data_IF_384093672495
#
_entry.id   IF_384093672495
#
_cell.length_a   1.000
_cell.length_b   1.000
_cell.length_c   1.000
_cell.angle_alpha   90.00
_cell.angle_beta   90.00
_cell.angle_gamma   90.00
#
_symmetry.space_group_name_H-M   'P 1'
#
loop_
_entity.id
_entity.type
_entity.pdbx_description
1 polymer ?
#
# COMPACT_ATOMS: atom_id res chain seq x y z
N UNK A 1 -7.95 -9.28 6.30
CA UNK A 1 -6.70 -9.41 6.40
C UNK A 1 -5.85 -8.32 5.96
N UNK A 2 -5.00 -7.68 6.54
CA UNK A 2 -4.10 -6.80 6.11
C UNK A 2 -3.21 -6.90 5.69
N UNK A 3 -2.64 -6.82 4.71
CA UNK A 3 -0.92 -7.36 4.19
C UNK A 3 -0.08 -6.16 4.03
N UNK A 4 1.06 -5.96 4.03
CA UNK A 4 1.97 -5.07 4.25
C UNK A 4 3.09 -4.97 2.54
N UNK A 5 2.80 -4.60 1.57
CA UNK A 5 4.20 -4.65 0.51
C UNK A 5 4.93 -3.55 0.85
N UNK A 6 6.03 -4.42 0.54
CA UNK A 6 7.46 -3.49 1.56
C UNK A 6 8.73 -3.60 -0.14
N UNK A 7 9.29 -2.80 0.38
CA UNK A 7 10.85 -2.91 -0.81
C UNK A 7 11.96 -2.29 -0.23
N UNK A 8 12.90 -2.38 -0.04
CA UNK A 8 14.30 -1.72 0.39
C UNK A 8 14.68 -0.70 -0.40
N UNK A 9 14.54 -0.49 -1.28
CA UNK A 9 15.03 0.28 -2.06
C UNK A 9 13.81 0.61 -3.55
N UNK A 10 13.24 1.76 -4.19
CA UNK A 10 12.48 1.62 -5.01
C UNK A 10 13.02 0.97 -6.17
N UNK A 11 12.30 1.30 -7.51
CA UNK A 11 12.21 0.49 -8.76
C UNK A 11 13.03 -0.96 -8.53
N UNK A 12 12.11 -1.32 -7.56
CA UNK A 12 12.09 -3.07 -7.82
C UNK A 12 10.60 -3.50 -7.88
N UNK A 13 10.10 -2.98 -8.48
CA UNK A 13 8.80 -3.59 -9.15
C UNK A 13 7.56 -3.50 -8.14
N UNK A 14 7.91 -2.97 -6.64
CA UNK A 14 7.05 -2.76 -5.40
C UNK A 14 5.30 -2.39 -5.67
N UNK A 15 5.27 -1.71 -6.24
CA UNK A 15 3.87 -1.22 -6.46
C UNK A 15 3.32 -1.95 -7.49
N UNK A 16 4.03 -2.16 -8.88
CA UNK A 16 3.72 -3.38 -9.58
C UNK A 16 3.35 -4.53 -9.15
N UNK A 17 3.86 -5.19 -8.60
CA UNK A 17 3.55 -6.24 -7.70
C UNK A 17 1.91 -6.37 -7.12
N UNK A 18 2.38 -5.25 -6.19
CA UNK A 18 0.55 -4.55 -5.48
C UNK A 18 -0.23 -4.85 -5.76
N UNK A 19 -0.49 -4.27 -7.11
CA UNK A 19 -1.34 -4.33 -8.28
C UNK A 19 -1.66 -5.44 -8.77
N UNK A 20 -1.08 -5.85 -9.29
CA UNK A 20 -1.32 -7.03 -9.47
C UNK A 20 -1.81 -8.62 -8.47
N UNK A 21 -0.86 -8.16 -7.70
CA UNK A 21 -1.68 -9.13 -6.59
C UNK A 21 -2.70 -9.08 -6.24
N UNK A 22 -3.53 -7.75 -6.02
CA UNK A 22 -4.88 -7.22 -5.50
C UNK A 22 -5.54 -7.93 -6.24
N UNK A 23 -5.37 -7.42 -7.50
CA UNK A 23 -6.37 -8.15 -9.34
C UNK A 23 -6.78 -9.13 -8.98
N UNK A 24 -5.14 -10.08 -8.49
CA UNK A 24 -5.22 -11.59 -8.66
C UNK A 24 -6.30 -11.89 -7.52
N UNK A 25 -5.69 -11.70 -6.34
CA UNK A 25 -6.76 -11.39 -5.05
C UNK A 25 -8.29 -11.43 -5.27
N UNK A 26 -8.46 -10.63 -5.72
CA UNK A 26 -9.89 -9.90 -6.15
C UNK A 26 -10.80 -11.41 -7.16
N UNK A 27 -10.01 -11.07 -8.47
CA UNK A 27 -10.17 -12.27 -9.21
C UNK A 27 -10.96 -13.87 -8.63
N UNK A 28 -9.61 -14.62 -7.53
CA UNK A 28 -9.84 -15.21 -6.81
C UNK A 28 -11.20 -15.46 -5.59
N UNK A 29 -11.61 -14.38 -5.19
CA UNK A 29 -12.16 -13.86 -3.93
C UNK A 29 -13.93 -13.63 -4.68
N UNK A 30 -14.14 -13.44 -6.19
CA UNK A 30 -15.10 -13.38 -7.24
C UNK A 30 -15.62 -15.06 -7.34
N UNK A 31 -14.55 -15.81 -7.97
CA UNK A 31 -14.87 -17.27 -7.98
C UNK A 31 -15.84 -17.54 -6.52
N UNK A 32 -14.98 -17.29 -5.57
CA UNK A 32 -16.02 -18.01 -4.15
C UNK A 32 -17.19 -17.05 -3.71
N UNK A 33 -17.48 -16.18 -4.34
CA UNK A 33 -18.57 -14.90 -4.33
C UNK A 33 -18.10 -14.90 -2.66
N UNK A 34 -16.57 -14.51 -2.56
CA UNK A 34 -16.40 -13.39 -1.31
C UNK A 34 -16.49 -12.02 -1.57
N UNK A 35 -16.16 -11.24 -0.33
CA UNK A 35 -15.95 -9.88 -0.63
C UNK A 35 -14.27 -8.98 -1.08
N UNK A 36 -14.64 -7.63 -1.23
CA UNK A 36 -13.70 -7.12 -2.34
C UNK A 36 -12.13 -7.45 -1.83
N UNK A 37 -11.30 -6.92 -2.19
CA UNK A 37 -10.28 -6.26 -1.71
C UNK A 37 -9.80 -4.75 -2.09
N UNK A 38 -8.64 -4.32 -1.24
CA UNK A 38 -8.63 -2.79 -1.06
C UNK A 38 -7.11 -2.44 -1.45
N UNK A 39 -6.74 -1.42 -2.11
CA UNK A 39 -5.40 -0.85 -1.89
C UNK A 39 -5.19 0.20 -1.53
N UNK A 40 -4.12 0.29 -0.46
CA UNK A 40 -3.83 1.21 0.33
C UNK A 40 -2.58 1.44 -0.03
N UNK A 41 -2.43 2.94 -1.00
CA UNK A 41 -1.06 3.34 -1.66
C UNK A 41 -0.45 4.53 -0.96
N UNK A 42 0.44 4.15 0.24
CA UNK A 42 1.38 4.77 1.05
C UNK A 42 2.44 5.53 0.50
N UNK A 43 2.92 5.15 -0.82
CA UNK A 43 4.08 6.15 -1.28
C UNK A 43 3.85 7.57 -1.93
N UNK A 44 4.38 8.39 -1.37
CA UNK A 44 3.86 10.12 -1.50
C UNK A 44 5.29 10.03 -2.70
N UNK A 45 6.07 9.70 -2.71
CA UNK A 45 7.22 10.24 -3.97
C UNK A 45 6.86 9.96 -4.98
N UNK A 46 6.10 8.55 -5.38
CA UNK A 46 6.15 7.94 -6.41
C UNK A 46 4.61 7.50 -6.59
N UNK A 47 3.74 8.08 -6.08
CA UNK A 47 1.63 7.43 -6.47
C UNK A 47 1.84 6.83 -7.47
N UNK A 48 2.18 5.59 -7.96
CA UNK A 48 1.66 4.97 -9.45
C UNK A 48 0.68 3.88 -9.59
N UNK A 49 0.28 3.30 -8.33
CA UNK A 49 -0.95 2.83 -8.28
C UNK A 49 -2.19 3.28 -9.24
N UNK A 50 -2.75 4.50 -8.86
CA UNK A 50 -3.95 5.13 -9.74
C UNK A 50 -3.80 4.71 -11.33
N UNK A 51 -2.40 5.53 -11.71
CA UNK A 51 -2.07 5.05 -13.05
C UNK A 51 -2.29 3.88 -13.48
N UNK A 52 -2.00 2.67 -12.98
CA UNK A 52 -1.92 1.57 -13.28
C UNK A 52 -3.06 0.63 -13.38
N UNK A 53 -3.82 1.38 -11.92
CA UNK A 53 -5.24 0.41 -12.44
C UNK A 53 -6.33 1.83 -13.01
N UNK A 54 -5.79 2.37 -13.97
CA UNK A 54 -6.79 3.27 -14.68
C UNK A 54 -7.18 4.36 -13.72
N UNK A 55 -7.44 4.60 -12.22
CA UNK A 55 -8.24 4.82 -11.31
C UNK A 55 -7.66 6.60 -11.45
N UNK A 56 -8.65 7.63 -12.02
CA UNK A 56 -8.61 8.77 -12.34
C UNK A 56 -9.49 9.50 -11.30
N UNK A 57 -9.57 11.33 -11.13
CA UNK A 57 -10.28 11.58 -10.40
C UNK A 57 -9.99 11.61 -9.27
N UNK A 58 -11.14 12.30 -8.40
CA UNK A 58 -10.95 12.66 -6.58
C UNK A 58 -11.66 11.83 -5.64
N UNK A 59 -11.52 11.45 -5.00
CA UNK A 59 -12.12 10.70 -3.78
C UNK A 59 -13.21 11.31 -3.45
N UNK A 60 -14.68 11.22 -3.38
CA UNK A 60 -15.78 11.74 -2.71
C UNK A 60 -15.75 11.92 -1.54
N UNK A 61 -16.45 12.67 -1.14
CA UNK A 61 -16.65 12.71 0.71
C UNK A 61 -18.18 11.89 0.71
N UNK A 62 -18.46 11.10 1.19
CA UNK A 62 -20.05 10.39 1.43
C UNK A 62 -20.36 10.74 3.30
N UNK A 63 -21.17 11.35 3.91
CA UNK A 63 -21.32 10.89 5.09
C UNK A 63 -20.12 11.15 5.79
N UNK A 64 -19.51 12.34 6.13
CA UNK A 64 -17.96 12.42 6.50
C UNK A 64 -16.73 11.41 5.81
N UNK A 65 -16.85 10.24 5.61
CA UNK A 65 -16.49 9.40 4.79
C UNK A 65 -15.85 9.69 3.68
N UNK A 66 -14.72 9.23 3.43
CA UNK A 66 -13.97 9.52 1.57
C UNK A 66 -13.75 8.16 1.10
N UNK A 67 -14.95 7.89 -0.07
CA UNK A 67 -15.41 6.77 -0.93
C UNK A 67 -14.31 6.57 -1.30
N UNK A 68 -13.43 5.28 -1.46
CA UNK A 68 -12.16 4.75 -2.90
C UNK A 68 -12.74 4.97 -3.71
N UNK A 69 -11.75 4.52 -5.12
CA UNK A 69 -12.06 5.02 -6.20
C UNK A 69 -12.18 3.06 -6.57
N UNK A 70 -13.38 2.72 -7.27
CA UNK A 70 -12.92 1.69 -7.89
C UNK A 70 -12.58 1.27 -9.21
N UNK A 71 -11.61 0.62 -9.18
CA UNK A 71 -11.10 -0.58 -10.92
C UNK A 71 -10.83 -1.51 -10.81
N UNK A 72 -11.37 -2.26 -11.57
CA UNK A 72 -11.04 -4.17 -11.60
C UNK A 72 -12.19 -4.83 -10.39
N UNK A 73 -12.85 -4.02 -10.00
CA UNK A 73 -13.56 -4.38 -8.79
C UNK A 73 -12.33 -4.26 -7.50
N UNK A 74 -11.29 -3.69 -7.71
CA UNK A 74 -10.65 -3.26 -6.09
C UNK A 74 -10.40 -1.75 -5.97
N UNK A 75 -11.08 -2.19 -4.45
CA UNK A 75 -11.21 0.04 -4.08
C UNK A 75 -9.40 0.03 -3.75
N UNK A 76 -9.30 1.46 -4.03
CA UNK A 76 -8.45 2.12 -4.08
C UNK A 76 -8.07 3.37 -3.49
N UNK A 77 -7.44 3.74 -2.45
CA UNK A 77 -7.11 5.03 -1.98
C UNK A 77 -5.60 5.14 -1.76
N UNK A 78 -5.23 6.34 -2.59
CA UNK A 78 -3.87 6.61 -2.60
C UNK A 78 -3.26 7.82 -2.34
N UNK A 79 -2.60 8.47 -1.74
CA UNK A 79 -1.97 9.52 -1.65
C UNK A 79 -1.78 10.38 -2.85
N UNK A 80 -1.22 9.44 -4.29
CA UNK A 80 -1.30 10.30 -5.20
C UNK A 80 -3.00 10.86 -5.65
N UNK A 81 -3.75 10.61 -5.14
CA UNK A 81 -5.18 11.49 -5.29
C UNK A 81 -5.38 12.60 -4.67
N UNK A 82 -4.30 12.72 -3.89
CA UNK A 82 -4.33 14.51 -2.61
C UNK A 82 -3.04 14.92 -3.26
N UNK A 83 -2.54 14.69 -4.16
CA UNK A 83 -1.57 15.55 -4.67
C UNK A 83 -1.63 16.02 -5.86
N UNK A 84 -1.80 17.43 -5.70
CA UNK A 84 -1.72 18.42 -7.24
C UNK A 84 -0.85 18.84 -7.94
N UNK A 85 -1.03 18.11 -9.48
CA UNK A 85 0.61 18.32 -10.22
C UNK A 85 0.79 19.65 -10.52
N UNK A 86 -0.44 20.73 -10.06
CA UNK A 86 0.31 21.68 -10.09
C UNK A 86 0.50 22.83 -9.16
N UNK A 87 0.30 22.22 -7.92
CA UNK A 87 0.73 22.76 -6.81
C UNK A 87 1.27 21.52 -5.88
N UNK A 88 2.51 22.27 -5.77
CA UNK A 88 3.88 21.46 -5.00
C UNK A 88 3.58 21.36 -3.46
N UNK A 89 2.79 20.48 -3.05
CA UNK A 89 2.78 20.37 -1.51
C UNK A 89 3.95 20.20 -1.15
N UNK A 90 4.49 20.37 -0.18
CA UNK A 90 5.31 20.00 0.68
C UNK A 90 5.01 19.45 1.88
N UNK A 91 4.85 17.68 1.82
CA UNK A 91 4.59 16.38 2.23
C UNK A 91 5.76 16.40 3.92
N UNK A 92 5.27 16.95 4.88
CA UNK A 92 6.10 17.10 6.15
C UNK A 92 5.99 15.21 6.79
N UNK A 93 6.32 14.60 7.77
CA UNK A 93 6.44 13.66 8.17
C UNK A 93 4.86 13.39 9.03
N UNK A 94 5.37 14.68 9.69
CA UNK A 94 3.83 14.07 10.96
C UNK A 94 2.39 15.01 9.90
N UNK A 95 2.57 15.28 8.33
CA UNK A 95 1.01 14.97 7.51
C UNK A 95 1.08 13.89 6.89
N UNK A 96 2.03 12.98 6.66
CA UNK A 96 2.09 12.18 5.88
C UNK A 96 1.49 11.30 6.69
N UNK A 97 1.71 10.57 7.69
CA UNK A 97 1.18 9.45 8.93
C UNK A 97 -0.07 10.45 9.12
N UNK A 98 -0.80 11.22 9.94
CA UNK A 98 -2.18 12.05 9.85
C UNK A 98 -3.18 11.61 8.53
N UNK A 99 -2.22 11.74 7.37
CA UNK A 99 -2.90 11.15 6.11
C UNK A 99 -3.29 9.90 6.05
N UNK A 100 -2.18 9.04 6.32
CA UNK A 100 -2.31 7.23 6.50
C UNK A 100 -3.22 7.20 7.62
N UNK A 101 -3.18 7.73 8.22
CA UNK A 101 -4.56 7.42 9.77
C UNK A 101 -5.71 7.64 9.19
N UNK A 102 -6.09 8.63 8.51
CA UNK A 102 -7.02 8.65 8.04
C UNK A 102 -7.55 8.15 6.98
N UNK A 103 -6.69 7.60 5.92
CA UNK A 103 -6.94 6.32 5.10
C UNK A 103 -7.47 5.06 5.92
N UNK A 104 -6.65 5.02 7.03
CA UNK A 104 -7.21 3.47 7.57
C UNK A 104 -8.49 3.58 8.45
N UNK A 105 -8.96 5.10 9.10
CA UNK A 105 -10.17 4.99 9.77
C UNK A 105 -10.95 5.83 8.99
N UNK A 106 -10.79 6.56 8.24
CA UNK A 106 -11.70 7.64 7.23
C UNK A 106 -12.19 6.97 5.84
N UNK A 107 -11.46 6.31 5.62
CA UNK A 107 -12.37 5.35 4.31
C UNK A 107 -13.50 4.93 4.42
N UNK A 108 -13.99 4.64 3.41
CA UNK A 108 -15.53 3.75 3.36
C UNK A 108 -15.23 2.29 2.51
N UNK A 109 -13.90 1.93 3.19
CA UNK A 109 -13.49 0.41 2.77
C UNK A 109 -14.93 -0.25 2.34
N UNK A 110 -15.89 -0.44 3.34
CA UNK A 110 -16.64 -1.14 2.87
C UNK A 110 -16.32 -2.77 3.69
N UNK A 111 -16.78 -3.97 3.03
CA UNK A 111 -16.95 -4.70 3.33
C UNK A 111 -15.64 -5.37 2.71
N UNK A 112 -14.77 -5.32 3.50
CA UNK A 112 -12.80 -6.37 2.36
C UNK A 112 -12.47 -7.09 3.64
N UNK A 113 -12.68 -8.44 2.60
CA UNK A 113 -11.52 -9.36 2.72
C UNK A 113 -10.26 -9.38 3.36
N UNK A 114 -9.58 -8.38 2.35
CA UNK A 114 -7.93 -8.17 2.16
C UNK A 114 -7.87 -6.96 2.04
N UNK A 115 -7.41 -6.24 2.14
CA UNK A 115 -6.31 -4.70 2.37
C UNK A 115 -4.91 -5.17 2.12
N UNK A 116 -4.33 -4.45 0.52
CA UNK A 116 -3.04 -4.66 0.38
C UNK A 116 -2.64 -2.91 0.56
N UNK A 117 -1.23 -3.09 1.46
CA UNK A 117 -0.90 -1.48 1.69
C UNK A 117 0.52 -1.59 1.26
N UNK A 118 0.54 -0.47 0.06
CA UNK A 118 2.00 -0.55 -0.45
C UNK A 118 2.31 0.41 0.27
N UNK A 119 3.31 0.41 1.13
CA UNK A 119 4.36 0.77 1.61
C UNK A 119 5.27 1.97 1.18
N UNK A 120 5.99 2.71 1.28
CA UNK A 120 7.05 3.60 0.71
C UNK A 120 8.74 2.95 0.95
N UNK A 121 9.22 3.06 -0.18
CA UNK A 121 10.29 2.11 -0.14
C UNK A 121 11.41 2.94 0.75
N UNK A 122 12.33 2.07 1.27
CA UNK A 122 12.97 2.14 2.25
C UNK A 122 13.06 1.44 3.41
N UNK A 123 14.03 0.98 4.60
CA UNK A 123 13.61 0.64 6.20
C UNK A 123 14.40 1.70 6.88
N UNK A 124 13.85 2.71 6.88
CA UNK A 124 14.02 3.90 7.68
C UNK A 124 13.11 3.71 8.44
N UNK A 125 12.82 4.97 9.65
CA UNK A 125 12.03 5.11 10.66
C UNK A 125 10.31 6.22 10.04
N UNK A 126 10.40 6.72 9.35
CA UNK A 126 9.06 6.95 8.49
C UNK A 126 8.20 5.41 8.07
N UNK A 127 9.11 4.34 7.60
CA UNK A 127 8.85 3.03 7.28
C UNK A 127 8.47 2.33 8.04
N UNK A 128 8.90 2.32 9.77
CA UNK A 128 8.52 1.36 10.55
C UNK A 128 7.47 2.69 11.69
N UNK A 129 7.14 3.39 11.43
CA UNK A 129 5.92 4.42 12.25
C UNK A 129 5.21 3.70 11.22
N UNK A 130 5.11 3.77 9.94
CA UNK A 130 3.87 3.58 9.01
C UNK A 130 3.23 1.97 9.47
N UNK A 131 4.52 0.87 9.65
CA UNK A 131 4.01 -0.36 10.42
C UNK A 131 3.27 -0.76 11.56
N UNK A 132 3.70 0.41 12.70
CA UNK A 132 3.10 0.59 13.74
C UNK A 132 2.21 1.19 13.72
N UNK A 133 1.33 1.87 12.70
CA UNK A 133 0.23 2.68 13.08
C UNK A 133 -0.69 2.06 11.68
N UNK A 134 -0.78 0.99 11.02
CA UNK A 134 -1.75 0.04 10.28
C UNK A 134 -1.68 -1.68 11.08
N UNK A 135 -2.71 -1.64 11.62
CA UNK A 135 -2.98 -3.35 12.16
C UNK A 135 -2.52 -4.19 11.16
N UNK A 136 -1.28 -4.51 10.87
CA UNK A 136 -1.04 -5.63 9.91
C UNK A 136 -0.65 -7.14 9.92
N UNK A 137 -1.23 -8.00 9.36
CA UNK A 137 -1.02 -9.07 9.55
C UNK A 137 -0.53 -10.08 8.47
N UNK A 138 0.18 -9.09 8.31
CA UNK A 138 1.41 -9.97 7.83
C UNK A 138 2.18 -8.91 6.80
N UNK A 139 3.56 -9.57 6.31
CA UNK A 139 4.27 -8.71 4.80
C UNK A 139 4.58 -9.49 4.01
N UNK A 140 4.71 -8.82 2.86
CA UNK A 140 5.46 -9.50 1.71
C UNK A 140 6.72 -8.19 1.28
N UNK A 141 8.10 -8.67 1.06
CA UNK A 141 9.16 -8.30 0.64
C UNK A 141 9.33 -8.54 -0.54
N UNK A 142 9.56 -7.27 -2.11
CA UNK A 142 9.68 -7.23 -3.29
C UNK A 142 11.21 -6.91 -3.49
N UNK A 143 12.18 -7.92 -4.02
CA UNK A 143 13.36 -7.39 -4.22
C UNK A 143 13.65 -7.70 -5.44
N UNK A 144 15.40 -7.75 -5.78
CA UNK A 144 15.68 -8.12 -7.19
C UNK A 144 16.48 -8.56 -7.01
N UNK A 145 17.44 -9.66 -7.61
CA UNK A 145 18.57 -10.56 -7.62
C UNK A 145 19.84 -10.13 -7.36
N UNK A 146 19.74 -8.81 -7.27
CA UNK A 146 21.12 -8.41 -7.21
C UNK A 146 21.65 -7.91 -5.87
N UNK A 147 22.90 -8.58 -5.38
CA UNK A 147 23.01 -8.73 -3.79
C UNK A 147 22.79 -7.77 -2.81
N UNK A 148 22.88 -6.42 -3.35
CA UNK A 148 22.58 -5.08 -2.83
C UNK A 148 21.08 -5.05 -2.58
N UNK A 149 20.47 -5.42 -3.04
CA UNK A 149 18.81 -5.34 -3.13
C UNK A 149 18.30 -6.33 -1.99
N UNK A 150 19.00 -7.69 -2.28
CA UNK A 150 18.84 -8.76 -0.96
C UNK A 150 19.64 -8.13 0.26
N UNK A 151 20.62 -7.46 0.45
CA UNK A 151 21.20 -6.82 1.76
C UNK A 151 19.75 -5.94 2.58
N UNK A 152 19.35 -5.37 1.32
CA UNK A 152 18.02 -4.39 1.90
C UNK A 152 16.99 -4.76 2.13
N UNK A 153 16.41 -5.87 1.78
CA UNK A 153 15.76 -6.56 1.99
C UNK A 153 15.58 -7.65 3.34
N UNK A 154 16.51 -8.09 3.75
CA UNK A 154 17.06 -8.48 5.03
C UNK A 154 16.81 -7.38 5.69
N UNK A 155 17.18 -6.50 5.84
CA UNK A 155 16.34 -5.08 6.70
C UNK A 155 15.57 -5.02 6.93
N UNK A 156 14.75 -5.02 5.51
CA UNK A 156 13.32 -4.53 5.74
C UNK A 156 12.81 -5.99 6.55
N UNK A 157 13.33 -7.48 6.53
CA UNK A 157 12.65 -8.64 7.22
C UNK A 157 12.52 -8.46 8.43
N UNK A 158 13.76 -7.87 9.06
CA UNK A 158 14.32 -7.59 10.63
C UNK A 158 13.05 -6.38 11.17
N UNK A 159 13.17 -5.45 9.95
CA UNK A 159 12.16 -4.65 10.71
C UNK A 159 10.68 -5.15 10.99
N UNK A 160 10.03 -5.59 10.50
CA UNK A 160 8.70 -6.68 10.78
C UNK A 160 8.60 -7.44 11.70
N UNK A 161 10.41 -8.30 11.69
CA UNK A 161 10.22 -8.89 12.80
C UNK A 161 10.22 -8.40 14.47
N UNK A 162 11.27 -6.85 13.98
CA UNK A 162 10.60 -6.32 15.71
C UNK A 162 9.37 -5.62 16.02
N UNK A 163 8.47 -5.52 14.98
CA UNK A 163 6.97 -5.60 15.39
C UNK A 163 5.94 -6.08 14.71
N UNK A 164 6.81 -7.53 15.58
CA UNK A 164 6.10 -8.73 15.25
C UNK A 164 4.95 -8.64 13.95
N UNK A 165 5.48 -8.68 13.05
CA UNK A 165 4.27 -8.42 11.42
C UNK A 165 5.00 -10.04 11.19
N UNK A 166 4.23 -11.26 10.69
CA UNK A 166 4.65 -12.15 10.29
C UNK A 166 5.51 -11.81 8.77
N UNK A 167 6.38 -12.18 8.40
CA UNK A 167 6.41 -12.26 6.44
C UNK A 167 6.19 -13.58 6.07
N UNK A 168 5.28 -13.19 5.57
CA UNK A 168 4.37 -13.85 4.38
C UNK A 168 5.30 -14.84 3.26
N UNK A 169 6.04 -14.07 2.35
CA UNK A 169 7.06 -14.23 1.51
C UNK A 169 7.91 -13.05 1.13
N UNK A 170 9.03 -13.47 0.41
CA UNK A 170 9.81 -12.61 -0.48
C UNK A 170 9.52 -12.75 -2.00
N UNK A 171 9.44 -11.48 -2.80
CA UNK A 171 8.94 -11.93 -4.02
C UNK A 171 10.25 -10.89 -4.99
N UNK A 172 11.13 -12.17 -5.44
CA UNK A 172 12.42 -11.40 -6.50
C UNK A 172 11.58 -11.28 -8.02
N UNK A 173 11.91 -9.70 -8.31
CA UNK A 173 11.55 -10.03 -9.73
C UNK A 173 12.48 -8.98 -10.40
#
# INVERSE_FOLDING_TARGET
FVIAVASGKGGVGKSTITVNLACALQRLLDQVGKKRVGIMDCDIYGPSIPLMLGAAGRPELQNDMIVPIENFGVRTMSMGFLVDEDTPVVWRGPMIMKTIQQFAQNVNWGELEILVVDLPPGTGDAQLSLVQTIPLDGAVIITTPQPAASNVARRGARMFDKVSVPLLGVVEN
#
